data_IF_808414547180
#
_entry.id   IF_808414547180
#
_cell.length_a   1.000
_cell.length_b   1.000
_cell.length_c   1.000
_cell.angle_alpha   90.00
_cell.angle_beta   90.00
_cell.angle_gamma   90.00
#
_symmetry.space_group_name_H-M   'P 1'
#
loop_
_entity.id
_entity.type
_entity.pdbx_description
1 polymer ?
#
# COMPACT_ATOMS: atom_id res chain seq x y z
N UNK A 1 19.91 -20.98 -43.67
CA UNK A 1 19.57 -20.29 -42.46
C UNK A 1 20.88 -19.25 -42.20
N UNK A 2 21.93 -19.28 -42.16
CA UNK A 2 23.33 -18.30 -42.37
C UNK A 2 22.65 -16.51 -42.31
N UNK A 3 21.47 -16.89 -43.30
CA UNK A 3 21.45 -15.17 -44.01
C UNK A 3 20.13 -14.72 -43.32
N UNK A 4 19.45 -15.36 -42.27
CA UNK A 4 17.87 -15.58 -41.71
C UNK A 4 18.42 -14.96 -40.44
N UNK A 5 19.83 -15.48 -39.52
CA UNK A 5 20.36 -15.42 -38.23
C UNK A 5 20.64 -14.05 -38.43
N UNK A 6 21.82 -13.41 -39.71
CA UNK A 6 22.37 -11.82 -39.56
C UNK A 6 21.14 -11.26 -39.74
N UNK A 7 20.28 -11.66 -40.13
CA UNK A 7 18.77 -10.16 -40.57
C UNK A 7 18.19 -10.61 -39.07
N UNK A 8 18.37 -11.09 -38.29
CA UNK A 8 17.23 -11.21 -36.90
C UNK A 8 18.14 -10.42 -36.07
N UNK A 9 19.69 -10.93 -36.08
CA UNK A 9 20.52 -10.15 -35.48
C UNK A 9 20.97 -8.87 -35.72
N UNK A 10 20.80 -8.40 -36.98
CA UNK A 10 20.35 -7.03 -37.03
C UNK A 10 19.51 -5.98 -36.67
N UNK A 11 17.95 -6.38 -36.72
CA UNK A 11 17.03 -6.12 -35.81
C UNK A 11 16.89 -6.15 -34.71
N UNK A 12 17.41 -6.82 -33.74
CA UNK A 12 17.95 -7.03 -32.66
C UNK A 12 18.65 -5.48 -32.01
N UNK A 13 20.14 -5.52 -32.56
CA UNK A 13 20.74 -4.66 -33.07
C UNK A 13 20.09 -3.16 -33.05
N UNK A 14 19.63 -3.26 -34.05
CA UNK A 14 19.12 -2.13 -34.05
C UNK A 14 18.05 -1.44 -33.63
N UNK A 15 16.77 -2.35 -32.79
CA UNK A 15 15.94 -2.30 -31.56
C UNK A 15 16.70 -2.22 -30.29
N UNK A 16 18.45 -2.28 -30.01
CA UNK A 16 18.84 -1.74 -28.96
C UNK A 16 19.09 -0.06 -28.84
N UNK A 17 18.90 0.17 -30.37
CA UNK A 17 19.55 1.83 -30.34
C UNK A 17 18.09 3.09 -30.60
N UNK A 18 16.76 2.12 -30.48
CA UNK A 18 15.48 2.53 -30.09
C UNK A 18 15.16 3.24 -28.38
N UNK A 19 16.28 3.27 -28.20
CA UNK A 19 16.11 3.61 -26.46
C UNK A 19 15.04 5.09 -26.56
N UNK A 20 13.62 5.57 -26.17
CA UNK A 20 13.63 6.77 -26.34
C UNK A 20 14.42 7.40 -25.58
N UNK A 21 14.95 8.72 -26.33
CA UNK A 21 15.83 9.69 -25.77
C UNK A 21 14.19 10.52 -24.54
N UNK A 22 14.25 9.97 -23.48
CA UNK A 22 13.24 11.02 -22.34
C UNK A 22 14.01 12.27 -22.47
N UNK A 23 13.30 13.23 -23.02
CA UNK A 23 13.74 15.00 -23.02
C UNK A 23 13.42 15.35 -21.98
N UNK A 24 13.77 16.15 -21.38
CA UNK A 24 13.10 16.74 -19.77
C UNK A 24 12.17 17.35 -20.17
N UNK A 25 11.39 17.35 -19.42
CA UNK A 25 9.77 18.24 -19.15
C UNK A 25 10.14 19.38 -18.27
N UNK A 26 10.19 20.39 -18.37
CA UNK A 26 10.49 21.80 -17.67
C UNK A 26 9.28 22.38 -17.94
N UNK A 27 8.06 21.90 -18.30
CA UNK A 27 6.52 22.33 -18.11
C UNK A 27 5.89 20.92 -17.10
N UNK A 28 6.17 20.43 -16.55
CA UNK A 28 6.06 19.39 -15.78
C UNK A 28 6.30 18.27 -16.10
N UNK A 29 5.40 17.09 -15.10
CA UNK A 29 5.97 15.77 -15.47
C UNK A 29 4.60 15.28 -14.84
N UNK A 30 4.03 14.00 -15.35
CA UNK A 30 2.53 13.43 -15.52
C UNK A 30 3.13 11.94 -14.43
N UNK A 31 2.14 11.18 -14.45
CA UNK A 31 2.07 10.06 -13.83
C UNK A 31 3.53 9.20 -14.36
N UNK A 32 4.02 9.67 -15.22
CA UNK A 32 5.68 8.83 -15.22
C UNK A 32 6.38 9.02 -13.76
N UNK A 33 6.19 10.64 -13.24
CA UNK A 33 7.51 11.21 -11.98
C UNK A 33 6.94 10.39 -10.78
N UNK A 34 5.47 9.71 -10.75
CA UNK A 34 4.60 9.32 -9.39
C UNK A 34 6.33 8.35 -9.09
N UNK A 35 7.07 7.55 -9.38
CA UNK A 35 7.73 6.84 -8.81
C UNK A 35 9.39 7.52 -8.83
N UNK A 36 9.40 8.79 -8.75
CA UNK A 36 10.76 9.58 -8.64
C UNK A 36 10.73 10.24 -10.40
N UNK A 37 11.59 11.52 -10.17
CA UNK A 37 12.42 11.73 -11.46
C UNK A 37 13.33 10.73 -12.35
N UNK A 38 12.79 8.91 -12.42
CA UNK A 38 13.73 8.48 -13.01
C UNK A 38 14.56 8.51 -14.54
N UNK A 39 13.57 9.77 -15.43
CA UNK A 39 14.43 10.29 -16.23
C UNK A 39 15.98 11.05 -16.30
N UNK A 40 16.22 11.55 -14.91
CA UNK A 40 17.06 11.88 -14.59
C UNK A 40 18.25 10.99 -13.69
N UNK A 41 17.82 9.54 -14.05
CA UNK A 41 18.85 8.70 -13.43
C UNK A 41 17.87 8.28 -11.68
N UNK A 42 19.29 7.50 -10.98
CA UNK A 42 18.75 7.25 -9.74
C UNK A 42 18.72 8.13 -8.77
N UNK A 43 17.99 8.20 -7.43
CA UNK A 43 18.44 9.09 -6.11
C UNK A 43 19.31 9.46 -5.79
N UNK A 44 20.06 10.68 -5.71
CA UNK A 44 20.99 11.03 -5.43
C UNK A 44 20.98 11.40 -3.77
N UNK A 45 22.06 11.17 -2.76
CA UNK A 45 21.93 11.52 -1.28
C UNK A 45 22.62 13.47 -1.32
N UNK A 46 23.18 13.68 -2.58
CA UNK A 46 23.30 15.32 -2.58
C UNK A 46 22.20 16.49 -2.94
N UNK A 47 20.91 15.31 -3.24
CA UNK A 47 19.88 16.33 -3.31
C UNK A 47 19.00 15.71 -1.85
N UNK A 48 18.16 17.05 -1.33
CA UNK A 48 17.48 17.14 -0.27
C UNK A 48 16.23 17.60 -0.55
N UNK A 49 15.21 16.88 -0.21
CA UNK A 49 13.63 17.44 -0.36
C UNK A 49 13.82 17.99 0.97
N UNK A 50 13.24 18.79 1.52
CA UNK A 50 12.66 19.43 2.50
C UNK A 50 11.21 19.67 2.63
N UNK A 51 10.49 19.55 3.88
CA UNK A 51 8.76 20.26 3.56
C UNK A 51 8.69 20.56 5.05
N UNK A 52 8.47 22.08 4.96
CA UNK A 52 7.90 22.27 5.98
C UNK A 52 6.33 22.88 6.00
N UNK A 53 5.62 23.01 7.40
CA UNK A 53 4.43 22.96 7.32
C UNK A 53 2.88 22.02 7.70
N UNK A 54 3.39 21.00 6.68
CA UNK A 54 2.44 19.76 7.27
C UNK A 54 2.67 19.46 8.24
N UNK A 55 1.12 19.11 9.00
CA UNK A 55 1.16 19.16 10.34
C UNK A 55 1.54 17.49 10.43
N UNK A 56 1.40 16.80 12.09
CA UNK A 56 1.61 15.50 12.19
C UNK A 56 0.61 14.75 12.46
N UNK A 57 -0.44 15.70 12.86
CA UNK A 57 -2.12 15.10 12.66
C UNK A 57 -3.03 16.38 11.96
N UNK A 58 -4.30 16.11 11.17
CA UNK A 58 -4.77 16.65 10.73
C UNK A 58 -6.58 16.62 11.15
N UNK A 59 -7.42 17.46 11.22
CA UNK A 59 -8.34 17.91 11.44
C UNK A 59 -9.08 17.76 9.87
N UNK A 60 -10.14 17.55 10.07
CA UNK A 60 -11.35 17.22 8.74
C UNK A 60 -11.38 18.24 7.94
N UNK A 61 -11.27 18.68 6.63
CA UNK A 61 -11.38 20.00 5.91
C UNK A 61 -11.01 20.47 6.23
N UNK A 62 -9.85 20.87 7.05
CA UNK A 62 -9.33 21.88 7.19
C UNK A 62 -7.67 22.12 6.58
N UNK A 63 -6.90 23.63 6.29
CA UNK A 63 -6.53 23.12 5.12
C UNK A 63 -4.71 23.92 5.71
N UNK A 64 -3.97 23.24 5.45
CA UNK A 64 -2.44 23.18 5.93
C UNK A 64 -1.62 24.31 5.02
N UNK A 65 -0.92 25.57 4.73
CA UNK A 65 0.00 25.87 4.29
C UNK A 65 1.55 25.17 4.46
N UNK A 66 1.92 24.49 3.13
CA UNK A 66 3.51 24.12 3.21
C UNK A 66 4.21 24.21 2.08
N UNK A 67 5.50 24.14 2.37
CA UNK A 67 6.44 24.85 1.51
C UNK A 67 7.57 23.48 1.10
N UNK A 68 7.70 23.57 0.08
CA UNK A 68 8.76 22.65 -0.76
C UNK A 68 9.69 23.13 -0.75
N UNK A 69 11.13 22.53 -0.86
CA UNK A 69 12.41 22.92 -1.17
C UNK A 69 13.28 22.12 -1.34
N UNK A 70 13.69 22.14 -2.61
CA UNK A 70 14.80 21.20 -3.10
C UNK A 70 16.60 21.55 -2.78
N UNK A 71 17.07 20.95 -2.12
CA UNK A 71 18.44 21.82 -1.89
C UNK A 71 19.62 20.70 -2.69
N UNK A 72 20.83 21.27 -3.34
CA UNK A 72 21.67 20.01 -3.08
C UNK A 72 22.90 20.77 -2.75
N UNK A 73 23.62 19.71 -2.58
CA UNK A 73 24.82 20.16 -1.84
C UNK A 73 25.98 20.12 -3.31
N UNK A 74 26.25 19.96 -4.13
CA UNK A 74 26.87 19.96 -5.21
C UNK A 74 26.38 20.98 -6.42
N UNK A 75 25.26 21.50 -6.68
CA UNK A 75 24.70 22.40 -7.77
C UNK A 75 24.57 23.73 -6.90
N UNK A 76 24.82 24.66 -7.43
CA UNK A 76 24.94 25.60 -6.88
C UNK A 76 23.23 26.54 -7.63
N UNK A 77 22.95 27.13 -6.67
CA UNK A 77 21.49 27.73 -7.76
C UNK A 77 22.06 28.95 -8.79
N UNK A 78 21.94 28.70 -9.59
CA UNK A 78 22.39 29.78 -10.81
C UNK A 78 21.50 30.69 -10.77
N UNK A 79 21.37 31.66 -10.19
CA UNK A 79 20.45 32.96 -9.86
C UNK A 79 19.09 32.49 -9.44
N UNK A 80 19.18 33.86 -8.91
CA UNK A 80 16.92 33.36 -8.25
C UNK A 80 16.54 34.20 -9.36
N UNK A 81 16.37 33.60 -10.43
CA UNK A 81 15.42 34.37 -11.73
C UNK A 81 16.64 35.07 -12.50
N UNK A 82 17.93 35.38 -12.09
CA UNK A 82 18.52 36.41 -12.68
C UNK A 82 19.07 35.79 -14.04
N UNK A 83 18.69 36.15 -15.40
CA UNK A 83 19.79 36.44 -16.69
C UNK A 83 20.69 37.06 -16.21
N UNK A 84 21.86 36.64 -15.71
CA UNK A 84 23.24 36.97 -16.16
C UNK A 84 23.79 35.75 -17.12
N UNK A 85 23.87 36.26 -19.05
CA UNK A 85 24.48 35.01 -19.88
C UNK A 85 23.60 34.73 -20.56
N UNK A 86 21.83 34.33 -20.68
CA UNK A 86 21.51 33.70 -21.77
C UNK A 86 21.20 32.32 -21.87
N UNK A 87 22.26 31.82 -20.17
CA UNK A 87 21.88 30.17 -20.27
C UNK A 87 20.88 30.16 -18.94
N UNK A 88 20.13 29.30 -19.51
CA UNK A 88 19.13 28.76 -18.81
C UNK A 88 18.38 28.99 -17.31
N UNK A 89 17.82 29.64 -17.00
CA UNK A 89 16.64 29.75 -15.83
C UNK A 89 16.40 28.70 -15.19
N UNK A 90 16.47 27.47 -15.28
CA UNK A 90 15.84 26.60 -15.03
C UNK A 90 16.98 26.12 -13.86
N UNK A 91 15.89 26.03 -12.52
CA UNK A 91 16.89 25.50 -11.25
C UNK A 91 16.48 23.84 -10.96
N UNK A 92 15.36 23.48 -10.61
CA UNK A 92 14.40 22.45 -9.92
C UNK A 92 13.03 22.50 -10.66
N UNK A 93 12.77 21.24 -10.06
CA UNK A 93 11.23 20.71 -10.26
C UNK A 93 10.66 19.38 -9.28
N UNK A 94 9.36 19.48 -9.60
CA UNK A 94 9.00 18.40 -8.52
C UNK A 94 7.25 17.94 -8.85
N UNK A 95 7.65 16.59 -7.74
CA UNK A 95 5.67 16.58 -8.32
C UNK A 95 5.38 16.26 -6.89
N UNK A 96 4.09 16.07 -6.59
CA UNK A 96 3.69 15.92 -5.26
C UNK A 96 2.66 15.24 -5.72
N UNK A 97 2.41 13.89 -4.83
CA UNK A 97 1.46 13.27 -4.42
C UNK A 97 0.64 13.04 -3.13
N UNK A 98 -0.57 12.96 -3.19
CA UNK A 98 -1.23 12.80 -1.68
C UNK A 98 -2.42 11.93 -1.65
N UNK A 99 -2.27 10.90 -1.00
CA UNK A 99 -3.46 9.58 -1.45
C UNK A 99 -4.82 10.37 -1.22
N UNK A 100 -5.49 11.42 -0.24
CA UNK A 100 -6.08 12.03 -0.16
C UNK A 100 -6.07 13.61 0.83
N UNK A 101 -7.39 14.29 0.06
CA UNK A 101 -7.24 15.19 0.34
C UNK A 101 -6.82 16.30 -1.00
N UNK A 102 -6.57 17.71 -0.84
CA UNK A 102 -6.50 18.20 -2.28
C UNK A 102 -5.30 19.10 -2.12
N UNK A 103 -4.24 19.05 -3.25
CA UNK A 103 -3.43 19.95 -2.83
C UNK A 103 -3.25 20.98 -3.68
N UNK A 104 -3.10 21.94 -3.03
CA UNK A 104 -3.41 23.57 -4.37
C UNK A 104 -2.20 24.23 -4.33
N UNK A 105 -1.32 24.71 -5.57
CA UNK A 105 -0.59 26.16 -5.47
C UNK A 105 -1.14 27.25 -4.78
N UNK A 106 -0.36 28.04 -4.61
CA UNK A 106 -0.48 29.46 -3.86
C UNK A 106 -0.36 30.31 -4.96
N UNK A 107 0.75 29.64 -6.01
CA UNK A 107 0.81 30.55 -7.12
C UNK A 107 0.47 29.99 -8.33
N UNK A 108 -0.50 29.78 -8.91
CA UNK A 108 -0.93 28.89 -9.61
C UNK A 108 -0.04 28.79 -11.43
N UNK A 109 0.66 30.00 -11.36
CA UNK A 109 1.59 30.22 -12.08
C UNK A 109 2.77 29.09 -12.19
N UNK A 110 3.18 29.29 -11.05
CA UNK A 110 4.22 28.18 -11.07
C UNK A 110 4.37 26.60 -10.85
N UNK A 111 3.00 26.08 -10.86
CA UNK A 111 2.79 24.77 -10.84
C UNK A 111 1.13 24.18 -11.52
N UNK A 112 0.47 23.58 -12.15
CA UNK A 112 -0.56 22.93 -12.15
C UNK A 112 -0.57 21.29 -12.17
N UNK A 113 -2.19 21.00 -12.44
CA UNK A 113 -2.09 19.34 -12.19
C UNK A 113 -2.25 18.73 -13.39
N UNK A 114 -1.73 17.70 -13.17
CA UNK A 114 -1.21 16.60 -14.36
C UNK A 114 -1.35 15.06 -13.71
N UNK A 115 -2.21 14.25 -14.34
CA UNK A 115 -2.75 12.73 -13.79
C UNK A 115 -2.96 12.66 -12.68
N UNK A 116 -3.21 13.39 -11.71
CA UNK A 116 -3.95 13.22 -10.19
C UNK A 116 -2.32 13.76 -8.98
N UNK A 117 -1.46 14.61 -9.45
CA UNK A 117 -0.59 14.91 -8.47
C UNK A 117 -0.69 16.75 -9.40
N UNK A 118 0.07 17.00 -8.69
CA UNK A 118 0.71 18.77 -8.74
C UNK A 118 2.40 18.28 -8.93
N UNK A 119 2.14 19.53 -10.34
CA UNK A 119 3.96 19.45 -10.83
C UNK A 119 4.38 21.10 -11.25
N UNK A 120 5.39 21.62 -11.28
CA UNK A 120 5.94 22.52 -11.54
C UNK A 120 5.55 23.01 -13.31
N UNK A 121 5.63 24.36 -13.56
CA UNK A 121 5.02 24.69 -15.03
C UNK A 121 6.58 24.66 -15.49
N UNK A 122 6.68 25.25 -16.79
CA UNK A 122 8.39 26.24 -16.86
C UNK A 122 8.35 27.49 -16.26
N UNK A 123 7.50 28.28 -15.87
CA UNK A 123 7.93 29.24 -14.78
C UNK A 123 8.15 28.73 -13.59
N UNK A 124 7.19 27.84 -13.16
CA UNK A 124 7.94 27.44 -11.48
C UNK A 124 8.87 26.37 -12.01
N UNK A 125 10.21 25.78 -12.77
CA UNK A 125 11.15 25.58 -13.27
C UNK A 125 12.17 26.09 -12.88
N UNK A 126 12.15 27.66 -12.67
CA UNK A 126 13.11 28.41 -12.74
C UNK A 126 13.39 28.83 -10.90
N UNK A 127 12.44 28.15 -9.72
CA UNK A 127 12.32 27.93 -8.81
C UNK A 127 12.91 26.31 -7.99
N UNK A 128 13.58 26.43 -7.12
CA UNK A 128 13.84 25.21 -5.65
C UNK A 128 12.97 25.47 -4.83
N UNK A 129 12.31 26.49 -4.42
CA UNK A 129 10.97 26.62 -3.48
C UNK A 129 9.66 26.79 -4.02
N UNK A 130 8.43 26.16 -3.05
CA UNK A 130 7.49 26.34 -3.82
C UNK A 130 6.12 25.92 -2.46
N UNK A 131 5.52 27.15 -2.64
CA UNK A 131 4.25 26.98 -1.22
C UNK A 131 3.05 26.68 -1.81
N UNK A 132 2.34 26.20 -1.31
CA UNK A 132 1.18 25.04 -1.47
C UNK A 132 0.20 25.39 0.17
N UNK A 133 -1.01 24.96 -0.87
CA UNK A 133 -1.90 24.34 0.78
C UNK A 133 -2.68 22.79 0.27
N UNK A 134 -2.71 22.36 1.31
CA UNK A 134 -3.53 21.03 1.25
C UNK A 134 -4.41 21.27 2.43
N UNK A 135 -5.66 21.00 1.63
CA UNK A 135 -7.09 20.63 2.06
C UNK A 135 -7.37 19.26 2.61
N UNK A 136 -6.97 18.80 3.62
CA UNK A 136 -7.45 17.95 4.51
C UNK A 136 -8.74 17.10 4.16
N UNK A 137 -8.80 15.68 3.88
CA UNK A 137 -10.01 15.05 3.84
C UNK A 137 -11.37 15.56 4.83
N UNK A 138 -12.36 15.35 4.29
CA UNK A 138 -13.35 15.36 5.55
C UNK A 138 -13.54 14.21 6.40
N UNK A 139 -13.18 13.39 5.59
CA UNK A 139 -12.82 12.15 7.15
C UNK A 139 -11.88 12.29 7.93
N UNK A 140 -11.18 12.53 9.30
CA UNK A 140 -10.39 12.52 9.58
C UNK A 140 -10.03 11.02 10.59
N UNK A 141 -10.59 10.03 10.22
CA UNK A 141 -10.43 9.00 10.69
C UNK A 141 -9.40 7.98 9.83
N UNK A 142 -8.46 8.71 8.87
CA UNK A 142 -7.88 7.98 7.78
C UNK A 142 -6.67 8.62 7.71
N UNK A 143 -5.62 7.87 7.27
CA UNK A 143 -4.20 8.43 7.03
C UNK A 143 -3.81 8.67 6.02
N UNK A 144 -3.13 9.70 5.33
CA UNK A 144 -2.94 10.62 4.07
C UNK A 144 -1.52 10.47 3.95
N UNK A 145 -0.55 9.60 3.10
CA UNK A 145 0.27 9.53 2.39
C UNK A 145 0.82 10.56 1.51
N UNK A 146 1.51 10.82 1.71
CA UNK A 146 2.39 12.10 0.94
C UNK A 146 3.68 11.90 0.46
N UNK A 147 3.86 11.72 -1.02
CA UNK A 147 5.07 11.25 -1.74
C UNK A 147 5.45 12.55 -2.58
N UNK A 148 6.62 12.94 -2.13
CA UNK A 148 7.37 14.36 -2.79
C UNK A 148 8.49 13.88 -3.69
N UNK A 149 8.60 14.05 -4.95
CA UNK A 149 9.82 14.31 -5.62
C UNK A 149 10.27 15.74 -6.28
N UNK A 150 11.62 15.64 -6.05
CA UNK A 150 12.28 17.03 -6.16
C UNK A 150 13.95 17.06 -6.70
N UNK A 151 13.51 17.88 -7.83
CA UNK A 151 15.20 17.67 -8.52
C UNK A 151 15.34 19.08 -8.72
N UNK A 152 16.69 18.73 -8.75
CA UNK A 152 17.97 20.32 -8.56
C UNK A 152 18.39 19.52 -10.17
N UNK A 153 18.39 20.86 -11.04
CA UNK A 153 18.21 20.93 -12.47
C UNK A 153 19.72 21.55 -12.66
N UNK A 154 20.66 21.28 -13.31
CA UNK A 154 21.92 21.53 -13.66
C UNK A 154 21.67 22.67 -14.38
N UNK A 155 20.77 23.85 -15.39
CA UNK A 155 20.41 23.91 -15.68
C UNK A 155 20.61 23.95 -17.49
N UNK A 156 21.20 22.76 -17.88
CA UNK A 156 21.12 21.88 -18.72
C UNK A 156 20.13 21.92 -19.87
N UNK A 157 19.85 21.73 -20.88
CA UNK A 157 18.70 20.94 -21.99
C UNK A 157 18.26 20.03 -21.68
N UNK A 158 18.95 19.03 -21.50
CA UNK A 158 18.93 17.63 -21.29
C UNK A 158 19.01 16.96 -19.70
N UNK A 159 18.12 16.09 -19.77
CA UNK A 159 18.57 15.26 -18.19
C UNK A 159 19.81 14.96 -17.57
N UNK A 160 20.71 14.93 -17.97
CA UNK A 160 22.01 14.47 -18.01
C UNK A 160 22.42 15.61 -16.77
N UNK A 161 22.92 15.12 -15.38
CA UNK A 161 23.81 16.02 -14.76
C UNK A 161 22.54 16.59 -13.50
N UNK A 162 21.27 16.07 -13.55
CA UNK A 162 20.46 16.42 -12.98
C UNK A 162 20.26 15.60 -11.76
N UNK A 163 20.03 15.77 -10.56
CA UNK A 163 20.00 14.85 -9.66
C UNK A 163 18.64 15.32 -8.55
N UNK A 164 18.18 14.10 -8.19
CA UNK A 164 16.52 14.15 -7.30
C UNK A 164 16.60 13.26 -6.51
N UNK A 165 15.77 13.16 -5.15
CA UNK A 165 15.31 13.07 -4.64
C UNK A 165 14.05 12.63 -3.98
N UNK A 166 13.21 12.27 -2.70
CA UNK A 166 11.84 12.35 -2.81
C UNK A 166 12.51 12.32 -1.14
N UNK A 167 11.23 12.90 -0.43
CA UNK A 167 10.60 13.12 0.31
C UNK A 167 9.12 12.37 0.25
N UNK A 168 9.17 11.71 1.87
CA UNK A 168 7.54 10.98 2.28
C UNK A 168 7.59 10.73 3.43
N UNK A 169 5.91 10.89 3.83
CA UNK A 169 5.08 11.32 4.79
C UNK A 169 3.89 10.99 5.08
N UNK A 170 3.55 10.48 6.25
CA UNK A 170 1.98 9.73 6.26
C UNK A 170 1.53 10.71 7.67
N UNK A 171 0.65 11.54 6.97
CA UNK A 171 0.34 12.22 7.97
C UNK A 171 -1.30 11.41 8.73
N UNK A 172 -1.72 11.46 10.11
CA UNK A 172 -2.94 10.75 10.45
C UNK A 172 -3.90 11.83 10.54
N UNK A 173 -5.27 11.53 10.60
CA UNK A 173 -6.25 12.49 11.02
C UNK A 173 -6.51 12.33 12.46
N UNK A 174 -6.97 13.07 13.32
CA UNK A 174 -7.02 13.49 14.64
C UNK A 174 -7.20 12.24 15.03
N UNK A 175 -8.62 11.21 14.82
CA UNK A 175 -9.46 10.30 14.75
C UNK A 175 -8.65 8.85 13.93
N UNK A 176 -7.53 8.90 13.42
CA UNK A 176 -7.19 7.96 12.52
C UNK A 176 -6.91 6.97 13.99
N UNK A 177 -7.19 5.72 13.21
CA UNK A 177 -6.48 4.28 13.70
C UNK A 177 -8.31 4.46 15.00
N UNK A 178 -9.09 4.63 14.64
CA UNK A 178 -10.67 4.58 14.86
C UNK A 178 -11.07 4.08 14.06
N UNK A 179 -12.01 2.85 13.91
CA UNK A 179 -12.77 2.15 13.38
C UNK A 179 -13.61 3.21 12.60
N UNK A 180 -14.05 3.22 11.36
CA UNK A 180 -15.40 4.68 10.62
C UNK A 180 -16.94 3.63 11.51
N UNK A 181 -17.04 4.13 12.00
CA UNK A 181 -18.41 3.83 12.30
C UNK A 181 -19.19 2.45 11.85
N UNK A 182 -19.30 2.64 10.66
CA UNK A 182 -20.07 1.59 9.37
C UNK A 182 -18.70 0.34 9.56
N UNK A 183 -17.96 0.22 9.62
CA UNK A 183 -16.49 -0.67 9.79
C UNK A 183 -16.58 -1.18 11.26
N UNK A 184 -17.53 -0.35 12.58
CA UNK A 184 -17.08 -0.86 13.96
C UNK A 184 -18.41 -1.34 13.85
N UNK A 185 -19.30 -1.28 13.07
CA UNK A 185 -20.93 -1.47 13.29
C UNK A 185 -21.07 -3.16 12.60
N UNK A 186 -19.68 -3.03 11.38
CA UNK A 186 -19.35 -4.39 10.91
C UNK A 186 -19.05 -5.52 11.41
N UNK A 187 -18.32 -4.90 12.45
CA UNK A 187 -16.81 -5.76 13.09
C UNK A 187 -17.63 -6.44 14.27
N UNK A 188 -18.66 -5.41 14.94
CA UNK A 188 -19.42 -5.88 16.25
C UNK A 188 -20.86 -7.02 15.88
N UNK A 189 -21.55 -6.78 14.71
CA UNK A 189 -22.01 -7.19 13.84
C UNK A 189 -21.62 -9.11 13.98
N UNK A 190 -20.17 -8.89 13.23
CA UNK A 190 -19.85 -10.14 12.83
C UNK A 190 -19.34 -10.84 14.17
N UNK A 191 -19.32 -10.44 15.22
CA UNK A 191 -18.09 -10.72 15.96
C UNK A 191 -19.71 -11.17 16.66
N UNK A 192 -20.75 -10.76 17.29
CA UNK A 192 -22.12 -10.93 17.66
C UNK A 192 -22.93 -12.67 17.18
N UNK A 193 -22.89 -12.09 15.62
CA UNK A 193 -22.88 -13.43 14.62
C UNK A 193 -21.82 -14.63 15.07
N UNK A 194 -21.06 -14.66 15.07
CA UNK A 194 -19.57 -15.52 15.78
C UNK A 194 -20.09 -16.48 16.92
N UNK A 195 -20.39 -14.84 17.86
CA UNK A 195 -20.72 -15.61 19.44
C UNK A 195 -22.20 -16.44 19.39
N UNK A 196 -23.15 -15.90 18.53
CA UNK A 196 -24.35 -16.61 18.37
C UNK A 196 -23.86 -17.74 18.21
N UNK A 197 -23.11 -17.57 16.96
CA UNK A 197 -23.18 -19.34 16.41
C UNK A 197 -22.12 -20.25 17.31
N UNK A 198 -21.43 -20.00 18.13
CA UNK A 198 -21.02 -20.39 19.23
C UNK A 198 -21.59 -20.97 20.53
N UNK A 199 -22.68 -19.73 20.85
CA UNK A 199 -23.42 -20.40 21.63
C UNK A 199 -24.65 -21.30 21.49
N UNK A 200 -25.01 -21.08 20.35
CA UNK A 200 -26.01 -22.45 19.55
C UNK A 200 -25.44 -23.79 19.51
N UNK A 201 -23.94 -23.54 18.93
CA UNK A 201 -23.04 -24.94 19.37
C UNK A 201 -22.83 -25.34 20.55
N UNK A 202 -22.94 -24.67 21.68
CA UNK A 202 -22.21 -25.22 22.82
C UNK A 202 -23.66 -25.50 23.48
N UNK A 203 -25.31 -24.44 23.06
CA UNK A 203 -26.17 -25.23 23.77
C UNK A 203 -26.26 -26.39 22.69
N UNK A 204 -26.13 -26.90 21.39
CA UNK A 204 -26.67 -28.14 20.81
C UNK A 204 -25.72 -29.35 21.84
N UNK A 205 -24.13 -29.10 21.96
CA UNK A 205 -23.36 -30.14 22.55
C UNK A 205 -23.92 -30.28 23.83
N UNK A 206 -24.42 -29.22 24.85
CA UNK A 206 -24.94 -29.56 25.79
C UNK A 206 -26.69 -30.24 25.76
N UNK A 207 -27.57 -29.75 25.20
CA UNK A 207 -28.18 -31.04 24.85
C UNK A 207 -28.34 -31.99 24.37
N UNK A 208 -26.93 -32.40 23.33
CA UNK A 208 -26.56 -34.02 22.94
C UNK A 208 -25.95 -34.70 24.24
N UNK A 209 -25.07 -34.13 25.33
CA UNK A 209 -24.60 -34.19 26.27
C UNK A 209 -25.42 -34.88 27.44
N UNK A 210 -26.39 -33.83 28.08
CA UNK A 210 -27.96 -33.76 28.75
C UNK A 210 -28.55 -35.35 28.49
N UNK A 211 -29.01 -35.75 27.05
CA UNK A 211 -29.74 -36.58 26.60
C UNK A 211 -28.53 -38.25 26.88
N UNK A 212 -27.47 -37.92 26.57
CA UNK A 212 -26.67 -39.51 27.40
C UNK A 212 -26.97 -39.58 28.48
N UNK A 213 -26.78 -40.96 28.62
CA UNK A 213 -26.89 -41.69 30.10
C UNK A 213 -25.77 -40.86 31.07
N UNK A 214 -24.57 -40.84 30.34
CA UNK A 214 -23.97 -39.83 31.38
C UNK A 214 -24.11 -38.68 31.89
N UNK A 215 -23.72 -38.10 33.08
CA UNK A 215 -24.35 -36.86 33.47
C UNK A 215 -23.09 -35.65 32.47
N UNK A 216 -23.04 -34.64 32.17
CA UNK A 216 -22.43 -33.72 31.72
C UNK A 216 -21.12 -33.30 32.64
N UNK A 217 -20.05 -33.61 32.98
CA UNK A 217 -19.22 -32.73 34.15
C UNK A 217 -18.13 -32.86 33.41
N UNK A 218 -16.93 -31.54 33.75
CA UNK A 218 -16.07 -30.68 33.18
C UNK A 218 -15.23 -32.14 33.01
N UNK A 219 -15.30 -32.64 33.95
CA UNK A 219 -14.21 -33.96 33.99
C UNK A 219 -14.44 -35.04 32.78
N UNK A 220 -15.31 -35.14 32.55
CA UNK A 220 -16.30 -36.61 31.79
C UNK A 220 -15.63 -36.16 29.81
N UNK A 221 -16.31 -34.24 30.09
CA UNK A 221 -15.08 -33.72 28.47
C UNK A 221 -13.74 -33.63 28.86
N UNK A 222 -13.34 -33.38 29.77
CA UNK A 222 -11.71 -33.30 29.58
C UNK A 222 -11.40 -34.78 29.26
N UNK A 223 -12.29 -35.72 29.85
CA UNK A 223 -11.55 -37.57 29.67
C UNK A 223 -12.44 -37.79 27.70
N UNK A 224 -12.91 -37.41 27.57
CA UNK A 224 -13.33 -37.44 26.20
C UNK A 224 -12.49 -36.75 25.12
N UNK A 225 -12.06 -35.58 25.58
CA UNK A 225 -10.94 -34.81 24.54
C UNK A 225 -9.60 -34.87 25.26
N UNK A 226 -9.21 -35.70 26.02
CA UNK A 226 -7.46 -35.92 26.19
C UNK A 226 -7.12 -36.86 25.15
N UNK A 227 -8.41 -38.11 24.85
CA UNK A 227 -7.71 -39.49 23.67
C UNK A 227 -6.77 -38.45 22.65
N UNK A 228 -8.35 -37.77 22.12
CA UNK A 228 -8.08 -37.06 20.62
C UNK A 228 -6.71 -35.66 21.05
N UNK A 229 -6.58 -35.25 21.43
CA UNK A 229 -5.46 -34.64 21.98
C UNK A 229 -4.28 -35.07 21.87
N UNK A 230 -4.19 -36.79 22.74
CA UNK A 230 -2.61 -37.09 22.74
C UNK A 230 -2.85 -38.50 21.53
N UNK A 231 -3.97 -38.54 20.79
CA UNK A 231 -3.60 -39.59 20.22
C UNK A 231 -2.57 -39.75 18.84
N UNK A 232 -1.85 -41.20 18.89
CA UNK A 232 -0.94 -41.26 17.87
C UNK A 232 -1.87 -42.19 17.02
N UNK A 233 -2.96 -41.97 16.53
CA UNK A 233 -3.45 -43.12 15.41
C UNK A 233 -3.26 -41.51 14.33
N UNK A 234 -3.01 -42.16 13.24
CA UNK A 234 -3.02 -41.33 12.01
C UNK A 234 -4.51 -41.03 11.61
N UNK A 235 -5.16 -41.56 11.72
CA UNK A 235 -6.89 -41.63 11.32
C UNK A 235 -7.82 -40.17 11.93
N UNK A 236 -7.26 -40.25 13.32
CA UNK A 236 -7.81 -38.87 14.63
C UNK A 236 -6.87 -38.02 14.02
N UNK A 237 -5.63 -38.04 13.85
CA UNK A 237 -4.37 -37.06 14.03
C UNK A 237 -5.04 -36.17 12.20
N UNK A 238 -4.93 -37.03 11.20
CA UNK A 238 -5.50 -36.33 10.20
C UNK A 238 -6.91 -35.99 9.98
N UNK A 239 -7.60 -36.15 11.23
CA UNK A 239 -9.05 -35.19 10.93
C UNK A 239 -8.90 -34.23 11.81
N UNK A 240 -7.99 -34.09 12.76
CA UNK A 240 -7.99 -33.09 14.04
C UNK A 240 -7.22 -31.76 12.92
N UNK A 241 -6.29 -32.24 12.18
CA UNK A 241 -5.60 -31.52 11.13
C UNK A 241 -6.81 -30.85 9.99
N UNK A 242 -7.35 -31.51 9.68
CA UNK A 242 -8.45 -30.92 8.48
C UNK A 242 -9.30 -30.18 9.56
N UNK A 243 -9.47 -30.62 10.67
CA UNK A 243 -11.19 -29.20 11.35
C UNK A 243 -10.12 -28.02 11.95
N UNK A 244 -8.78 -28.01 12.19
CA UNK A 244 -7.88 -27.05 12.13
C UNK A 244 -7.85 -26.28 11.14
N UNK A 245 -7.33 -26.93 9.92
CA UNK A 245 -7.32 -26.14 8.82
C UNK A 245 -8.55 -26.18 8.35
N UNK A 246 -9.55 -26.37 8.33
CA UNK A 246 -10.81 -26.02 8.24
C UNK A 246 -11.57 -24.44 8.96
N UNK A 247 -11.27 -24.27 9.95
CA UNK A 247 -11.08 -22.88 10.99
C UNK A 247 -10.44 -21.98 10.58
N UNK A 248 -9.28 -22.18 9.48
CA UNK A 248 -8.76 -21.10 9.54
C UNK A 248 -9.03 -20.73 8.39
N UNK A 249 -9.22 -21.78 7.27
CA UNK A 249 -10.50 -21.65 6.09
C UNK A 249 -11.10 -20.84 6.37
N UNK A 250 -11.90 -21.18 7.25
CA UNK A 250 -12.94 -19.64 7.45
C UNK A 250 -12.38 -18.39 7.83
N UNK A 251 -11.32 -18.72 8.79
CA UNK A 251 -11.14 -16.77 9.20
C UNK A 251 -10.19 -16.43 7.99
N UNK A 252 -9.62 -17.05 7.35
CA UNK A 252 -8.98 -16.27 5.60
C UNK A 252 -10.22 -16.34 4.75
N UNK A 253 -11.42 -16.66 4.95
CA UNK A 253 -12.45 -16.73 4.27
C UNK A 253 -12.98 -15.03 4.84
N UNK A 254 -13.34 -14.97 5.61
CA UNK A 254 -13.46 -13.97 6.31
C UNK A 254 -12.63 -12.60 6.06
N UNK A 255 -11.44 -12.60 6.16
CA UNK A 255 -10.25 -11.57 5.73
C UNK A 255 -10.55 -11.47 4.19
N UNK A 256 -10.87 -12.14 3.53
CA UNK A 256 -11.06 -11.75 2.03
C UNK A 256 -12.45 -11.41 1.38
N UNK A 257 -13.27 -11.32 2.59
CA UNK A 257 -14.51 -10.41 2.74
C UNK A 257 -14.45 -9.07 2.75
N UNK A 258 -13.74 -9.31 3.59
CA UNK A 258 -12.90 -7.76 4.39
C UNK A 258 -12.20 -6.76 2.82
N UNK A 259 -10.98 -7.00 2.42
CA UNK A 259 -11.19 -6.45 1.42
C UNK A 259 -11.81 -6.69 -0.45
N UNK A 260 -12.53 -7.74 -0.43
CA UNK A 260 -13.20 -7.93 -1.29
C UNK A 260 -15.06 -7.04 -1.26
N UNK A 261 -14.90 -6.24 -0.03
CA UNK A 261 -16.20 -5.07 0.39
C UNK A 261 -15.31 -3.83 -0.21
N UNK A 262 -14.11 -3.69 0.05
CA UNK A 262 -13.24 -2.66 -0.42
C UNK A 262 -13.58 -2.56 -1.75
N UNK A 263 -13.30 -3.49 -2.75
CA UNK A 263 -13.23 -3.88 -4.10
C UNK A 263 -14.50 -3.15 -4.47
N UNK A 264 -15.29 -3.57 -4.12
CA UNK A 264 -17.13 -3.80 -4.49
C UNK A 264 -17.69 -2.28 -5.52
N UNK A 265 -16.84 -1.13 -5.19
CA UNK A 265 -17.42 -0.13 -5.65
C UNK A 265 -15.75 0.85 -6.06
N UNK A 266 -16.10 1.42 -7.18
CA UNK A 266 -15.28 2.21 -7.27
C UNK A 266 -14.37 3.33 -6.36
N UNK A 267 -13.24 3.59 -5.88
CA UNK A 267 -13.49 4.85 -4.36
C UNK A 267 -14.01 4.55 -3.39
N UNK A 268 -14.25 3.58 -2.99
CA UNK A 268 -14.56 3.12 -2.09
C UNK A 268 -13.66 3.31 -0.74
N UNK A 269 -14.01 4.07 0.20
CA UNK A 269 -13.39 4.31 1.82
C UNK A 269 -13.27 3.27 2.58
N UNK A 270 -14.24 1.84 2.58
CA UNK A 270 -14.15 1.47 3.18
C UNK A 270 -13.18 0.98 4.30
N UNK A 271 -11.87 0.56 3.78
CA UNK A 271 -10.53 0.08 4.26
C UNK A 271 -9.36 1.57 4.15
N UNK A 272 -8.63 1.59 4.61
CA UNK A 272 -7.35 2.54 4.38
C UNK A 272 -6.14 2.07 3.73
N UNK A 273 -5.38 2.14 2.87
CA UNK A 273 -4.48 1.69 2.03
C UNK A 273 -3.67 0.30 2.89
N UNK A 274 -3.54 1.14 4.46
CA UNK A 274 -2.72 0.25 5.06
C UNK A 274 -3.50 -1.09 5.60
N UNK A 275 -4.71 -0.84 6.16
CA UNK A 275 -5.87 -1.82 6.33
C UNK A 275 -5.25 -3.05 5.47
N UNK A 276 -6.18 -2.19 4.26
CA UNK A 276 -6.36 -3.55 2.89
C UNK A 276 -5.33 -4.20 2.76
N UNK A 277 -3.75 -3.30 2.90
CA UNK A 277 -2.51 -4.05 2.67
C UNK A 277 -2.69 -5.24 3.55
N UNK A 278 -2.99 -5.29 4.62
CA UNK A 278 -2.88 -6.27 6.21
C UNK A 278 -3.59 -6.91 6.08
N UNK A 279 -4.90 -6.76 5.65
CA UNK A 279 -5.93 -8.02 5.45
C UNK A 279 -5.81 -8.81 4.86
N UNK A 280 -4.78 -8.28 3.13
CA UNK A 280 -4.78 -8.75 2.33
C UNK A 280 -3.60 -9.68 2.77
N UNK A 281 -2.56 -9.49 3.46
CA UNK A 281 -0.88 -10.18 3.70
C UNK A 281 -1.63 -11.30 4.73
N UNK A 282 -2.98 -10.83 5.85
CA UNK A 282 -2.94 -11.48 7.10
C UNK A 282 -3.84 -13.13 5.79
N UNK A 283 -4.80 -12.82 5.15
CA UNK A 283 -5.41 -13.87 4.14
C UNK A 283 -4.55 -14.62 3.68
N UNK A 284 -3.36 -13.99 2.90
CA UNK A 284 -2.55 -15.02 2.16
C UNK A 284 -1.48 -15.86 2.88
N UNK A 285 -1.46 -15.69 3.91
CA UNK A 285 -0.48 -16.09 5.03
C UNK A 285 -1.54 -17.02 5.56
N UNK A 286 -2.74 -16.81 6.60
CA UNK A 286 -4.26 -17.83 7.03
C UNK A 286 -3.71 -18.53 5.71
N UNK A 287 -4.28 -18.54 4.85
CA UNK A 287 -4.55 -19.59 3.96
C UNK A 287 -3.61 -20.44 3.29
N UNK A 288 -2.07 -19.89 3.35
CA UNK A 288 -1.38 -20.90 2.79
C UNK A 288 -0.74 -21.61 4.15
N UNK A 289 -0.63 -20.72 5.03
CA UNK A 289 0.35 -21.77 6.38
C UNK A 289 -0.68 -22.41 7.19
N UNK A 290 -1.98 -21.73 7.84
CA UNK A 290 -2.50 -22.25 8.54
C UNK A 290 -4.10 -22.85 8.07
N UNK A 291 -4.64 -23.02 7.01
CA UNK A 291 -5.43 -23.85 6.03
C UNK A 291 -4.97 -24.28 4.97
N UNK A 292 -4.33 -24.35 4.12
CA UNK A 292 -4.01 -25.37 3.22
C UNK A 292 -2.64 -26.34 3.58
N UNK A 293 -1.54 -25.78 3.82
CA UNK A 293 -0.70 -26.79 4.42
C UNK A 293 -1.34 -27.69 5.53
N UNK A 294 -2.01 -27.47 7.10
CA UNK A 294 -2.45 -28.61 7.81
C UNK A 294 -3.33 -29.33 7.20
N UNK A 295 -4.47 -29.04 6.28
CA UNK A 295 -5.01 -29.64 5.39
C UNK A 295 -4.83 -30.94 4.38
N UNK A 296 -3.55 -30.22 3.68
CA UNK A 296 -2.51 -31.18 3.28
C UNK A 296 -2.14 -32.36 3.98
N UNK A 297 -1.69 -31.79 4.86
CA UNK A 297 -0.56 -32.88 6.16
C UNK A 297 -2.14 -33.43 6.51
N UNK A 298 -3.08 -33.65 6.71
CA UNK A 298 -4.16 -33.90 7.56
C UNK A 298 -4.47 -35.21 6.18
N UNK A 299 -4.51 -34.64 5.12
CA UNK A 299 -5.00 -35.94 3.96
C UNK A 299 -3.78 -36.72 3.96
N UNK A 300 -2.41 -36.72 4.23
CA UNK A 300 -1.25 -37.49 3.99
C UNK A 300 -1.17 -38.32 5.11
N UNK A 301 -2.01 -38.24 6.05
CA UNK A 301 -1.81 -38.94 7.40
C UNK A 301 -3.22 -39.63 7.49
N UNK A 302 -4.34 -39.13 6.50
CA UNK A 302 -5.22 -40.29 6.80
C UNK A 302 -5.02 -40.98 5.97
N UNK A 303 -5.30 -40.81 4.58
CA UNK A 303 -4.84 -41.56 3.44
C UNK A 303 -3.86 -42.20 3.06
N UNK A 304 -2.45 -41.89 3.38
CA UNK A 304 -1.27 -42.60 2.86
C UNK A 304 -1.08 -43.70 3.56
N UNK A 305 -1.44 -43.94 5.02
CA UNK A 305 -0.40 -45.44 5.98
C UNK A 305 -1.91 -46.74 5.43
N UNK A 306 -3.01 -45.97 4.88
CA UNK A 306 -4.23 -46.88 4.36
C UNK A 306 -4.15 -47.42 2.97
N UNK A 307 -3.46 -46.79 2.45
CA UNK A 307 -2.65 -47.06 1.01
C UNK A 307 -0.87 -48.29 1.03
N UNK A 308 -0.55 -48.22 2.14
CA UNK A 308 0.81 -49.08 2.28
C UNK A 308 0.33 -50.55 2.90
#
# INVERSE_FOLDING_TARGET
MRKVAIGVLGVILLSMFAIPQFTAAPGGINSFGDNGCSCHGGPSSDTTVTVTGLPTEFNASETYPFTVTVTNDVMEIWGDGLEENGWNTRAGGFRILASKGTVTSVDPTLSHEMDGGLTHTDAGNKFRTWDFEWVAPADDTVFTDFKIHGNAVNGGTGSQGDMWNSYQTTISGINAGELAPSVRALVLLLTAVALSLSLVLLGVMWVYYSRSPESFSISNFWAYLKPWLTTTDHKEVGILYFLYGFIFFLVGGFLALLFRIQLAIPENTFLTETEYNSFFTLHGTTMIFLAAMPMIAGFMNYVLPLQI
#
